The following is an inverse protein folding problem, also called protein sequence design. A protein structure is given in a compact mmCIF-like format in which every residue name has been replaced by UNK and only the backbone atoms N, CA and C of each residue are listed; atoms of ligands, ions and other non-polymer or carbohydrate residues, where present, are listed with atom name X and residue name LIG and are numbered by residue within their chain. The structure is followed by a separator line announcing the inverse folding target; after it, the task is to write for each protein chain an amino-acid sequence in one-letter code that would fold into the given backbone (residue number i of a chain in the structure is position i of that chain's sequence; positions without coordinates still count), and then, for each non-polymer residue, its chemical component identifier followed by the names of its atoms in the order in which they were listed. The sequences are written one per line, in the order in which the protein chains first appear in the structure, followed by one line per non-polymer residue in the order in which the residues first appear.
data_IF_244180258623
#
_entry.id   IF_244180258623
#
_cell.length_a   1.000
_cell.length_b   1.000
_cell.length_c   1.000
_cell.angle_alpha   90.00
_cell.angle_beta   90.00
_cell.angle_gamma   90.00
#
_symmetry.space_group_name_H-M   'P 1'
#
loop_
_entity.id
_entity.type
_entity.pdbx_description
1 polymer ?
#
# COMPACT_ATOMS: atom_id res chain seq x y z
N UNK A 1 18.35 -8.54 -24.75
CA UNK A 1 17.10 -7.71 -24.18
C UNK A 1 17.55 -6.37 -23.67
N UNK A 2 16.82 -5.62 -24.49
CA UNK A 2 17.37 -4.02 -23.70
C UNK A 2 15.66 -3.77 -23.07
N UNK A 3 15.83 -3.29 -21.68
CA UNK A 3 15.05 -2.99 -21.04
C UNK A 3 14.58 -1.87 -20.63
N UNK A 4 14.77 -0.95 -22.07
CA UNK A 4 14.69 1.06 -21.72
C UNK A 4 12.78 0.71 -21.97
N UNK A 5 11.95 -0.13 -22.00
CA UNK A 5 10.24 0.43 -22.27
C UNK A 5 10.06 0.75 -20.81
N UNK A 6 10.87 0.90 -19.73
CA UNK A 6 10.31 1.45 -18.77
C UNK A 6 11.59 1.92 -18.33
N UNK A 7 11.48 3.47 -18.07
CA UNK A 7 12.66 3.97 -16.96
C UNK A 7 13.44 2.66 -15.70
N UNK A 8 13.82 2.51 -16.05
CA UNK A 8 15.02 1.32 -14.92
C UNK A 8 15.59 2.29 -14.36
N UNK A 9 15.12 2.88 -13.15
CA UNK A 9 16.41 3.37 -12.18
C UNK A 9 16.05 2.25 -11.13
N UNK A 10 16.90 2.70 -10.03
CA UNK A 10 16.61 2.58 -8.66
C UNK A 10 15.17 2.42 -7.76
N UNK A 11 15.35 3.43 -7.79
CA UNK A 11 14.01 4.17 -7.00
C UNK A 11 12.23 3.65 -7.80
N UNK A 12 12.52 3.24 -9.32
CA UNK A 12 11.29 2.51 -9.88
C UNK A 12 11.38 0.71 -9.40
N UNK A 13 12.67 0.55 -9.60
CA UNK A 13 12.94 -0.78 -9.25
C UNK A 13 12.19 -1.36 -7.77
N UNK A 14 12.73 -0.75 -6.86
CA UNK A 14 12.72 -0.53 -5.69
C UNK A 14 10.91 -0.61 -5.04
N UNK A 15 10.31 0.64 -6.20
CA UNK A 15 8.40 0.51 -5.71
C UNK A 15 8.17 -0.95 -6.82
N UNK A 16 8.23 -1.57 -7.14
CA UNK A 16 7.64 -2.39 -8.46
C UNK A 16 8.14 -3.26 -7.10
N UNK A 17 9.27 -4.13 -6.80
CA UNK A 17 9.63 -5.06 -5.88
C UNK A 17 8.78 -4.81 -4.55
N UNK A 18 8.58 -3.54 -4.48
CA UNK A 18 8.11 -3.61 -2.89
C UNK A 18 6.21 -3.70 -2.92
N UNK A 19 6.01 -3.79 -4.28
CA UNK A 19 4.72 -4.01 -4.53
C UNK A 19 4.02 -5.24 -4.82
N UNK A 20 5.40 -6.22 -5.29
CA UNK A 20 5.43 -7.60 -5.51
C UNK A 20 5.65 -8.19 -4.31
N UNK A 21 6.33 -7.75 -3.32
CA UNK A 21 6.55 -8.48 -1.59
C UNK A 21 4.73 -8.24 -1.27
N UNK A 22 4.47 -7.08 -1.04
CA UNK A 22 3.08 -6.88 -0.44
C UNK A 22 2.04 -7.77 -1.16
N UNK A 23 1.94 -8.21 -2.63
CA UNK A 23 1.35 -8.88 -3.01
C UNK A 23 1.34 -10.53 -2.37
N UNK A 24 2.73 -10.81 -2.77
CA UNK A 24 3.49 -12.45 -2.22
C UNK A 24 3.18 -12.08 -0.81
N UNK A 25 2.90 -11.47 0.06
CA UNK A 25 2.61 -11.45 1.58
C UNK A 25 1.20 -11.84 1.57
N UNK A 26 0.58 -11.44 1.00
CA UNK A 26 -0.82 -11.13 1.19
C UNK A 26 -1.23 -12.83 0.49
N UNK A 27 -1.02 -13.33 -0.26
CA UNK A 27 -1.23 -14.48 -1.18
C UNK A 27 -0.47 -15.56 0.00
N UNK A 28 0.62 -15.44 1.15
CA UNK A 28 0.88 -16.38 1.69
C UNK A 28 0.12 -16.29 3.55
N UNK A 29 -0.39 -15.06 3.27
CA UNK A 29 -1.64 -14.96 4.70
C UNK A 29 -2.68 -15.60 4.54
N UNK A 30 -3.11 -15.38 3.03
CA UNK A 30 -4.42 -16.22 2.61
C UNK A 30 -4.31 -17.79 2.43
N UNK A 31 -3.26 -17.80 2.27
CA UNK A 31 -2.68 -19.57 2.04
C UNK A 31 -2.99 -19.96 3.28
N UNK A 32 -2.29 -19.07 4.54
CA UNK A 32 -2.31 -19.58 6.00
C UNK A 32 -3.54 -19.54 6.88
N UNK A 33 -4.27 -18.73 6.46
CA UNK A 33 -5.53 -17.93 7.22
C UNK A 33 -6.88 -17.82 6.02
N UNK A 34 -7.30 -18.79 5.67
CA UNK A 34 -8.32 -18.86 4.33
C UNK A 34 -9.53 -18.34 5.14
N UNK A 35 -10.21 -17.43 4.41
CA UNK A 35 -11.81 -16.67 4.73
C UNK A 35 -11.71 -15.70 3.75
N UNK A 36 -10.69 -15.14 3.64
CA UNK A 36 -10.79 -13.34 3.42
C UNK A 36 -10.96 -12.57 4.50
N UNK A 37 -11.59 -13.23 6.10
CA UNK A 37 -12.28 -12.34 6.80
C UNK A 37 -12.80 -10.89 6.53
N UNK A 38 -14.08 -11.56 5.73
CA UNK A 38 -14.49 -9.95 5.25
C UNK A 38 -15.40 -9.90 7.02
N UNK A 39 -15.26 -8.10 6.96
CA UNK A 39 -15.45 -7.73 8.07
C UNK A 39 -16.10 -5.99 7.53
N UNK A 40 -17.29 -6.12 8.65
CA UNK A 40 -18.07 -5.17 7.92
C UNK A 40 -17.13 -3.89 8.82
N UNK A 41 -16.68 -2.99 7.92
CA UNK A 41 -15.61 -1.81 8.18
C UNK A 41 -16.37 -0.90 8.69
N UNK A 42 -15.67 0.53 8.67
CA UNK A 42 -16.60 1.54 9.45
C UNK A 42 -17.38 2.25 8.42
N UNK A 43 -16.96 1.94 6.82
CA UNK A 43 -17.39 2.14 5.99
C UNK A 43 -18.75 1.58 5.51
N UNK A 44 -19.14 0.59 6.07
CA UNK A 44 -20.18 -0.55 6.12
C UNK A 44 -20.53 -1.21 4.75
N UNK A 45 -19.49 -1.61 4.20
CA UNK A 45 -19.38 -2.45 3.28
C UNK A 45 -18.05 -3.66 3.82
N UNK A 46 -18.72 -4.99 2.68
CA UNK A 46 -17.71 -6.06 3.72
C UNK A 46 -15.89 -5.54 2.97
N UNK A 47 -15.07 -5.57 3.53
CA UNK A 47 -13.72 -4.97 2.91
C UNK A 47 -13.12 -6.72 3.36
N UNK A 48 -12.47 -6.99 2.27
CA UNK A 48 -11.45 -8.40 2.22
C UNK A 48 -10.04 -7.33 2.75
N UNK A 49 -9.28 -8.84 2.95
CA UNK A 49 -7.87 -8.54 3.81
C UNK A 49 -7.42 -7.97 2.09
N UNK A 50 -7.68 -8.00 0.53
CA UNK A 50 -7.15 -7.84 -0.26
C UNK A 50 -7.54 -6.00 -0.27
N UNK A 51 -8.93 -5.50 -0.37
CA UNK A 51 -9.46 -4.51 -0.11
C UNK A 51 -8.55 -3.28 0.76
N UNK A 52 -8.41 -3.84 2.26
CA UNK A 52 -7.50 -3.11 3.09
C UNK A 52 -6.16 -2.81 2.69
N UNK A 53 -4.94 -3.85 1.83
CA UNK A 53 -4.16 -3.31 1.26
C UNK A 53 -4.32 -2.62 0.28
N UNK A 54 -5.06 -2.34 -0.70
CA UNK A 54 -5.21 -1.35 -1.49
C UNK A 54 -5.87 -0.11 -0.88
N UNK A 55 -6.51 0.45 0.15
CA UNK A 55 -7.08 1.06 0.11
C UNK A 55 -6.12 1.96 1.17
N UNK A 56 -5.10 1.16 1.93
CA UNK A 56 -3.19 1.68 2.75
C UNK A 56 -2.60 2.25 1.26
N UNK A 57 -2.78 1.82 0.05
CA UNK A 57 -1.68 2.05 -0.63
C UNK A 57 -2.15 3.10 -1.75
N UNK A 58 -3.63 3.69 -1.86
CA UNK A 58 -4.22 4.24 -2.32
C UNK A 58 -3.83 5.63 -1.54
N UNK A 59 -4.29 5.61 0.03
CA UNK A 59 -3.95 6.59 1.12
C UNK A 59 -2.83 7.22 0.95
N UNK A 60 -1.93 6.01 1.20
CA UNK A 60 -0.35 6.37 0.76
C UNK A 60 0.02 7.04 -0.11
N UNK A 61 -0.37 6.76 -1.24
CA UNK A 61 0.02 7.66 -2.37
C UNK A 61 -0.42 9.22 -2.34
N UNK A 62 -2.04 9.55 -1.62
CA UNK A 62 -3.17 10.54 -1.56
C UNK A 62 -1.66 11.41 -0.20
N UNK A 63 -1.69 10.60 0.51
CA UNK A 63 -0.35 11.51 1.51
C UNK A 63 0.92 11.90 0.98
N UNK A 64 1.61 11.22 0.17
CA UNK A 64 2.28 11.61 -0.50
C UNK A 64 2.78 12.66 -1.63
N UNK A 65 1.16 12.54 -2.20
CA UNK A 65 0.63 13.45 -3.13
C UNK A 65 0.32 14.83 -2.36
N UNK A 66 0.11 15.04 -1.75
CA UNK A 66 -0.70 15.54 -0.07
C UNK A 66 0.52 16.45 0.07
N UNK A 67 1.76 15.50 0.68
CA UNK A 67 2.64 16.46 1.22
C UNK A 67 3.77 17.05 0.14
N UNK A 68 3.98 16.80 -0.87
CA UNK A 68 4.75 16.80 -2.28
C UNK A 68 4.02 18.40 -2.48
N UNK A 69 2.79 18.86 -2.20
CA UNK A 69 2.00 19.96 -2.68
C UNK A 69 2.06 20.67 -1.47
N UNK A 70 1.94 20.10 -0.37
CA UNK A 70 1.69 21.44 1.41
C UNK A 70 3.66 21.18 1.61
N UNK A 71 4.33 20.51 1.69
CA UNK A 71 5.40 20.75 2.51
C UNK A 71 6.49 20.94 1.66
N UNK A 72 6.78 19.93 1.05
CA UNK A 72 8.00 19.57 -0.58
C UNK A 72 8.58 18.60 -0.58
N UNK A 73 9.65 18.40 -0.85
CA UNK A 73 10.31 17.10 -1.18
C UNK A 73 11.00 16.49 -0.94
N UNK A 74 10.96 16.11 1.25
CA UNK A 74 11.48 15.92 1.65
C UNK A 74 10.32 14.72 2.33
N UNK A 75 10.44 13.46 1.61
CA UNK A 75 9.09 12.37 1.66
C UNK A 75 9.54 11.71 3.18
N UNK A 76 10.40 11.59 3.97
CA UNK A 76 10.80 10.78 4.76
C UNK A 76 9.45 10.41 5.85
N UNK A 77 8.98 11.98 6.06
CA UNK A 77 7.43 12.59 7.26
C UNK A 77 6.67 11.64 6.44
N UNK A 78 6.36 11.71 4.99
CA UNK A 78 5.07 11.36 4.22
C UNK A 78 5.15 9.51 4.69
N UNK A 79 6.43 9.59 4.45
CA UNK A 79 6.23 7.76 4.38
C UNK A 79 6.03 7.69 5.78
N UNK A 80 6.94 8.31 7.08
CA UNK A 80 6.34 7.74 8.53
C UNK A 80 4.39 7.78 8.60
N UNK A 81 4.26 8.73 8.27
CA UNK A 81 2.87 9.10 8.28
C UNK A 81 1.66 7.94 7.19
N UNK A 82 2.28 7.86 5.97
CA UNK A 82 1.78 6.47 4.91
C UNK A 82 1.92 4.81 6.03
N UNK A 83 2.68 4.94 6.71
CA UNK A 83 2.64 3.71 7.15
C UNK A 83 2.05 3.56 8.63
N UNK A 84 1.30 4.59 8.98
CA UNK A 84 0.66 4.98 10.43
C UNK A 84 -0.78 4.84 9.92
N UNK A 85 -1.04 5.51 8.97
CA UNK A 85 -2.42 4.97 8.31
C UNK A 85 -2.31 3.73 7.36
N UNK A 86 -1.45 3.15 7.17
CA UNK A 86 -1.83 1.35 6.47
C UNK A 86 -2.23 0.85 7.83
N UNK A 87 -1.14 0.97 9.10
CA UNK A 87 -1.38 0.38 10.36
C UNK A 87 -3.20 0.72 10.61
N UNK A 88 -3.78 1.84 11.12
CA UNK A 88 -4.91 2.03 11.24
C UNK A 88 -5.76 1.88 9.99
N UNK A 89 -5.79 1.29 8.90
CA UNK A 89 -6.54 0.95 7.77
C UNK A 89 -6.78 -0.49 8.66
N UNK A 90 -5.18 -1.35 8.21
CA UNK A 90 -5.64 -2.94 8.76
C UNK A 90 -6.81 -3.14 10.30
N UNK A 91 -6.12 -2.09 11.37
CA UNK A 91 -6.83 -1.99 12.49
C UNK A 91 -8.23 -2.18 12.62
N UNK A 92 -8.90 -0.99 12.06
CA UNK A 92 -10.19 -0.30 11.90
C UNK A 92 -11.18 -0.61 11.18
N UNK A 93 -10.79 -1.14 9.65
CA UNK A 93 -11.78 -1.78 8.61
C UNK A 93 -11.25 -3.16 8.17
#
# INVERSE_FOLDING_TARGET
MNFSWMAWTLPTALFFLTILLLLVGMSIWEYFAPGGAPRVGLLRFETTRGDRLFISLLGAAFIHLAWLGLVGPNLWWALALSILYAVIVFRTV
#
